data_IF_008709278009
#
_entry.id   IF_008709278009
#
_cell.length_a   1.000
_cell.length_b   1.000
_cell.length_c   1.000
_cell.angle_alpha   90.00
_cell.angle_beta   90.00
_cell.angle_gamma   90.00
#
_symmetry.space_group_name_H-M   'P 1'
#
loop_
_entity.id
_entity.type
_entity.pdbx_description
1 polymer ?
#
# COMPACT_ATOMS: atom_id res chain seq x y z
N UNK A 1 16.40 -32.05 5.83
CA UNK A 1 16.41 -31.71 4.48
C UNK A 1 14.92 -31.78 3.66
N UNK A 2 14.49 -33.16 3.72
CA UNK A 2 13.04 -33.56 3.15
C UNK A 2 12.15 -33.04 3.64
N UNK A 3 12.20 -33.05 4.94
CA UNK A 3 10.59 -33.09 5.97
C UNK A 3 10.64 -31.29 6.25
N UNK A 4 11.29 -30.46 6.56
CA UNK A 4 11.49 -29.40 5.90
C UNK A 4 10.92 -28.85 4.94
N UNK A 5 11.17 -29.21 3.42
CA UNK A 5 10.82 -28.68 2.45
C UNK A 5 9.41 -29.50 2.16
N UNK A 6 8.79 -30.28 2.79
CA UNK A 6 7.02 -31.11 3.10
C UNK A 6 6.72 -30.15 3.86
N UNK A 7 6.90 -29.75 5.15
CA UNK A 7 6.43 -29.01 6.03
C UNK A 7 6.14 -27.75 5.08
N UNK A 8 7.59 -27.06 4.78
CA UNK A 8 7.00 -26.04 4.02
C UNK A 8 6.04 -25.58 3.15
N UNK A 9 5.80 -26.59 1.85
CA UNK A 9 5.20 -27.18 0.80
C UNK A 9 3.86 -27.36 1.45
N UNK A 10 3.45 -27.86 2.55
CA UNK A 10 2.18 -28.15 2.86
C UNK A 10 1.70 -26.44 3.43
N UNK A 11 2.60 -25.77 3.87
CA UNK A 11 2.23 -24.63 4.81
C UNK A 11 1.79 -23.39 3.60
N UNK A 12 2.73 -23.58 2.42
CA UNK A 12 2.35 -22.70 1.20
C UNK A 12 1.25 -22.95 0.28
N UNK A 13 0.78 -24.31 0.69
CA UNK A 13 -0.23 -24.70 -0.19
C UNK A 13 -1.60 -24.70 0.89
N UNK A 14 -1.36 -24.82 2.26
CA UNK A 14 -2.86 -23.93 3.16
C UNK A 14 -2.92 -22.87 2.93
N UNK A 15 -1.87 -21.68 2.97
CA UNK A 15 -1.55 -20.18 2.82
C UNK A 15 -2.22 -20.06 1.48
N UNK A 16 -1.71 -20.74 0.33
CA UNK A 16 -2.90 -20.09 -1.08
C UNK A 16 -4.23 -20.53 -1.17
N UNK A 17 -4.40 -21.61 -0.49
CA UNK A 17 -5.67 -22.36 -1.06
C UNK A 17 -6.67 -22.35 -0.03
N UNK A 18 -6.03 -21.81 1.69
CA UNK A 18 -7.09 -21.48 2.50
C UNK A 18 -8.35 -22.23 2.52
N UNK A 19 -8.30 -23.66 2.53
CA UNK A 19 -9.56 -24.16 2.67
C UNK A 19 -10.38 -23.96 3.96
N UNK A 20 -11.31 -23.44 3.47
CA UNK A 20 -12.85 -23.66 4.28
C UNK A 20 -12.70 -22.03 4.85
N UNK A 21 -12.02 -20.86 4.08
CA UNK A 21 -11.23 -19.64 4.91
C UNK A 21 -10.64 -19.91 5.95
N UNK A 22 -9.83 -21.04 6.46
CA UNK A 22 -8.63 -20.45 6.89
C UNK A 22 -7.59 -19.58 7.10
N UNK A 23 -8.05 -18.93 7.89
CA UNK A 23 -7.04 -17.53 7.76
C UNK A 23 -5.32 -17.62 7.58
N UNK A 24 -4.60 -17.14 7.10
CA UNK A 24 -3.25 -17.26 6.66
C UNK A 24 -2.37 -17.27 7.95
N UNK A 25 -2.65 -16.82 8.92
CA UNK A 25 -1.98 -16.96 10.53
C UNK A 25 -2.44 -18.13 10.94
N UNK A 26 -3.25 -18.93 11.01
CA UNK A 26 -3.67 -20.28 11.27
C UNK A 26 -2.71 -21.32 10.92
N UNK A 27 -2.93 -20.99 9.02
CA UNK A 27 -1.62 -22.58 8.74
C UNK A 27 -0.91 -22.01 8.59
N UNK A 28 0.02 -20.74 8.80
CA UNK A 28 1.21 -20.41 9.34
C UNK A 28 1.61 -20.92 10.40
N UNK A 29 0.89 -20.58 11.54
CA UNK A 29 0.97 -21.22 12.63
C UNK A 29 1.40 -22.68 13.16
N UNK A 30 0.27 -23.61 12.25
CA UNK A 30 0.71 -25.20 11.87
C UNK A 30 1.53 -25.37 11.27
N UNK A 31 2.02 -24.90 10.36
CA UNK A 31 3.49 -24.73 9.84
C UNK A 31 4.27 -24.91 10.97
N UNK A 32 4.52 -23.46 11.51
CA UNK A 32 5.46 -23.55 12.57
C UNK A 32 5.45 -24.70 13.73
N UNK A 33 4.24 -24.66 14.41
CA UNK A 33 4.21 -25.85 14.84
C UNK A 33 4.99 -27.12 14.64
N UNK A 34 4.46 -27.69 13.15
CA UNK A 34 4.99 -28.55 12.98
C UNK A 34 6.44 -28.69 12.60
N UNK A 35 6.96 -27.70 12.75
CA UNK A 35 8.14 -27.66 12.33
C UNK A 35 9.38 -27.25 14.10
N UNK A 36 8.53 -27.14 14.94
CA UNK A 36 8.89 -26.99 16.28
C UNK A 36 8.95 -28.62 16.29
N UNK A 37 7.73 -29.44 16.55
CA UNK A 37 7.60 -30.34 16.80
C UNK A 37 7.96 -31.73 16.15
N UNK A 38 8.61 -31.66 14.67
CA UNK A 38 9.63 -32.38 14.16
C UNK A 38 11.12 -32.27 14.55
N UNK A 39 11.47 -31.06 15.27
CA UNK A 39 12.51 -30.82 15.54
C UNK A 39 13.57 -30.16 14.57
N UNK A 40 12.46 -29.69 12.99
CA UNK A 40 13.28 -29.31 12.16
C UNK A 40 14.13 -27.75 12.44
N UNK A 41 13.02 -27.37 13.50
CA UNK A 41 13.65 -26.20 14.11
C UNK A 41 13.61 -26.10 15.31
N UNK A 42 14.70 -25.87 16.07
CA UNK A 42 14.91 -25.27 17.19
C UNK A 42 14.03 -23.90 18.08
N UNK A 43 14.16 -24.26 19.57
CA UNK A 43 14.05 -22.64 20.27
C UNK A 43 14.85 -21.59 19.56
N UNK A 44 16.28 -22.26 19.57
CA UNK A 44 17.42 -21.33 19.33
C UNK A 44 17.29 -20.87 18.02
N UNK A 45 16.93 -20.92 17.41
CA UNK A 45 16.40 -20.70 15.70
C UNK A 45 16.02 -19.67 16.06
N UNK A 46 14.56 -19.09 16.90
CA UNK A 46 13.72 -17.92 17.32
C UNK A 46 14.40 -16.61 17.25
N UNK A 47 15.54 -16.28 17.66
CA UNK A 47 15.99 -15.22 17.51
C UNK A 47 16.69 -14.73 15.83
N UNK A 48 16.75 -16.06 15.37
CA UNK A 48 17.09 -15.46 13.90
C UNK A 48 16.01 -15.15 12.75
N UNK A 49 15.39 -16.13 13.66
CA UNK A 49 13.82 -15.75 12.70
C UNK A 49 13.59 -14.15 13.02
N UNK A 50 13.30 -13.80 14.10
CA UNK A 50 13.26 -12.80 14.72
C UNK A 50 13.91 -11.40 13.90
N UNK A 51 15.15 -11.24 14.44
CA UNK A 51 15.80 -10.75 13.66
C UNK A 51 15.60 -10.58 11.98
N UNK A 52 15.06 -11.32 11.41
CA UNK A 52 14.93 -11.10 9.99
C UNK A 52 13.46 -10.09 9.91
N UNK A 53 12.68 -10.58 10.79
CA UNK A 53 10.65 -10.66 10.28
C UNK A 53 10.48 -9.08 11.06
N UNK A 54 11.17 -9.20 12.31
CA UNK A 54 10.70 -7.48 13.33
C UNK A 54 10.54 -6.38 12.67
N UNK A 55 11.54 -5.91 11.82
CA UNK A 55 11.67 -4.67 11.39
C UNK A 55 10.62 -4.31 10.30
N UNK A 56 10.37 -5.81 9.54
CA UNK A 56 9.34 -5.42 8.37
C UNK A 56 7.71 -5.23 8.96
N UNK A 57 8.12 -6.39 10.04
CA UNK A 57 6.63 -6.46 10.87
C UNK A 57 5.99 -4.85 11.85
N UNK A 58 7.08 -4.55 12.61
CA UNK A 58 6.92 -3.80 13.16
C UNK A 58 6.87 -2.02 11.88
N UNK A 59 7.34 -1.79 11.17
CA UNK A 59 7.37 -0.74 9.66
C UNK A 59 5.54 -1.23 9.31
N UNK A 60 5.11 -2.42 8.84
CA UNK A 60 3.95 -2.35 8.38
C UNK A 60 2.80 -2.27 9.14
N UNK A 61 2.94 -2.60 10.89
CA UNK A 61 1.94 -2.29 11.87
C UNK A 61 1.97 -0.87 11.75
N UNK A 62 3.66 0.17 12.04
CA UNK A 62 3.00 1.33 12.36
C UNK A 62 2.64 2.52 10.88
N UNK A 63 2.86 1.87 9.43
CA UNK A 63 1.98 2.50 8.10
C UNK A 63 0.51 2.13 8.29
N UNK A 64 -0.08 0.49 8.82
CA UNK A 64 -1.17 0.72 9.00
C UNK A 64 -1.51 1.61 10.11
N UNK A 65 -1.56 1.61 11.42
CA UNK A 65 -1.91 2.82 12.18
C UNK A 65 -2.10 4.20 11.59
N UNK A 66 -0.85 4.64 11.33
CA UNK A 66 -0.82 6.16 10.65
C UNK A 66 -1.94 6.24 9.20
N UNK A 67 -1.98 5.04 8.65
CA UNK A 67 -3.22 5.33 7.74
C UNK A 67 -4.23 5.44 7.92
N UNK A 68 -4.79 4.53 9.37
CA UNK A 68 -6.52 4.39 9.65
C UNK A 68 -6.40 5.52 10.52
N UNK A 69 -5.75 6.69 11.11
CA UNK A 69 -5.45 7.72 11.63
C UNK A 69 -5.96 8.88 10.67
N UNK A 70 -5.35 8.45 9.35
CA UNK A 70 -4.89 9.50 8.49
C UNK A 70 -6.97 9.48 7.85
N UNK A 71 -7.10 8.02 7.37
CA UNK A 71 -8.63 8.25 7.35
C UNK A 71 -9.39 8.65 8.11
N UNK A 72 -9.42 7.97 9.52
CA UNK A 72 -10.40 8.95 10.77
C UNK A 72 -10.21 10.67 10.62
N UNK A 73 -9.33 11.39 10.64
CA UNK A 73 -9.28 12.63 10.37
C UNK A 73 -9.95 12.78 8.74
N UNK A 74 -10.74 12.22 8.29
CA UNK A 74 -10.76 12.66 6.53
C UNK A 74 -9.85 13.09 5.64
N UNK A 75 -8.73 12.58 5.99
CA UNK A 75 -7.61 12.96 4.93
C UNK A 75 -7.59 12.43 3.46
N UNK A 76 -8.37 11.29 3.14
CA UNK A 76 -8.38 10.60 1.97
C UNK A 76 -10.02 11.02 1.24
N UNK A 77 -11.08 11.23 1.94
CA UNK A 77 -11.89 11.70 1.36
C UNK A 77 -12.01 13.28 1.02
N UNK A 78 -11.10 14.21 1.87
CA UNK A 78 -10.58 15.49 1.57
C UNK A 78 -10.11 15.50 0.50
N UNK A 79 -8.60 14.28 0.28
CA UNK A 79 -8.03 14.52 -1.20
C UNK A 79 -8.99 14.33 -2.31
N UNK A 80 -9.67 13.23 -1.98
CA UNK A 80 -10.40 12.93 -3.27
C UNK A 80 -11.00 13.48 -4.01
N UNK A 81 -11.91 14.19 -2.96
CA UNK A 81 -12.80 15.80 -3.51
C UNK A 81 -12.20 16.68 -4.12
N UNK A 82 -10.75 16.60 -3.66
CA UNK A 82 -10.01 18.34 -4.53
C UNK A 82 -9.65 17.65 -5.62
N UNK A 83 -9.25 16.38 -5.85
CA UNK A 83 -8.72 15.52 -7.23
C UNK A 83 -9.68 15.77 -8.33
N UNK A 84 -11.14 15.21 -7.30
CA UNK A 84 -12.17 15.44 -8.37
C UNK A 84 -12.70 16.50 -8.55
N UNK A 85 -12.23 17.78 -8.28
CA UNK A 85 -12.38 18.86 -8.81
C UNK A 85 -11.65 19.46 -9.49
N UNK A 86 -10.47 19.39 -9.31
CA UNK A 86 -9.59 19.62 -10.38
C UNK A 86 -9.67 18.67 -11.59
N UNK A 87 -10.66 17.64 -11.65
CA UNK A 87 -11.33 17.46 -13.36
C UNK A 87 -12.03 18.09 -14.13
N UNK A 88 -12.42 19.12 -13.30
CA UNK A 88 -13.15 20.28 -14.38
C UNK A 88 -14.47 19.49 -14.58
N UNK A 89 -15.30 18.56 -14.14
CA UNK A 89 -16.49 17.72 -15.16
C UNK A 89 -15.96 17.20 -16.08
N UNK A 90 -14.56 16.83 -16.67
CA UNK A 90 -13.72 15.92 -18.02
C UNK A 90 -13.80 14.06 -17.11
N UNK A 91 -14.09 13.11 -17.26
CA UNK A 91 -14.64 11.74 -16.98
C UNK A 91 -13.15 11.62 -17.24
N UNK A 92 -12.04 11.62 -18.31
CA UNK A 92 -10.90 11.09 -18.24
C UNK A 92 -9.88 11.76 -17.16
N UNK A 93 -10.21 13.11 -17.32
CA UNK A 93 -9.43 14.02 -16.41
C UNK A 93 -9.46 13.41 -14.66
N UNK A 94 -10.33 13.56 -14.92
CA UNK A 94 -11.09 12.47 -13.24
C UNK A 94 -10.28 11.11 -13.03
N UNK A 95 -10.50 10.03 -14.04
CA UNK A 95 -9.91 8.65 -13.97
C UNK A 95 -8.25 9.59 -13.86
N UNK A 96 -7.52 10.11 -14.41
CA UNK A 96 -6.11 10.33 -14.46
C UNK A 96 -5.58 10.54 -13.18
N UNK A 97 -6.61 11.52 -12.56
CA UNK A 97 -5.96 12.05 -11.05
C UNK A 97 -6.63 10.78 -10.16
N UNK A 98 -7.51 10.51 -10.19
CA UNK A 98 -7.83 9.52 -9.01
C UNK A 98 -6.66 8.08 -8.95
N UNK A 99 -6.20 7.59 -10.47
CA UNK A 99 -4.87 6.94 -11.00
C UNK A 99 -3.61 7.53 -10.02
N UNK A 100 -4.01 8.72 -10.33
CA UNK A 100 -2.23 9.56 -9.67
C UNK A 100 -2.21 9.69 -7.96
N UNK A 101 -3.44 10.02 -7.88
CA UNK A 101 -3.80 9.45 -5.94
C UNK A 101 -3.86 8.46 -5.73
N UNK A 102 -4.05 6.92 -6.00
CA UNK A 102 -3.45 5.99 -5.54
C UNK A 102 -2.21 5.66 -5.72
N UNK A 103 -1.78 6.18 -6.98
CA UNK A 103 -0.08 6.32 -6.97
C UNK A 103 0.54 6.84 -5.96
N UNK A 104 0.11 7.72 -5.43
CA UNK A 104 1.06 8.64 -4.63
C UNK A 104 0.37 8.28 -2.97
N UNK A 105 -0.57 7.67 -3.10
CA UNK A 105 -0.77 7.16 -1.52
C UNK A 105 0.07 5.67 -0.98
N UNK A 106 -0.15 4.66 -2.65
CA UNK A 106 0.53 3.93 -2.27
C UNK A 106 1.90 3.55 -1.93
N UNK A 107 2.46 4.77 -2.37
CA UNK A 107 4.07 4.92 -2.54
C UNK A 107 4.35 5.44 -1.64
N UNK A 108 3.35 6.08 -0.15
CA UNK A 108 3.29 6.21 1.08
C UNK A 108 2.86 5.68 1.81
N UNK A 109 1.72 4.88 1.95
CA UNK A 109 1.16 4.46 2.77
C UNK A 109 0.55 2.48 2.65
N UNK A 110 1.77 2.32 1.95
CA UNK A 110 1.63 0.87 1.35
C UNK A 110 0.30 0.70 0.25
N UNK A 111 0.78 -0.54 -0.31
CA UNK A 111 -0.26 -1.17 -1.25
C UNK A 111 -1.85 -1.23 -0.39
N UNK A 112 -1.36 -2.04 0.34
CA UNK A 112 -2.75 -2.90 0.94
C UNK A 112 -3.59 -2.21 2.01
N UNK A 113 -2.80 -0.53 2.54
CA UNK A 113 -3.60 0.21 2.97
C UNK A 113 -4.00 1.10 1.90
N UNK A 114 -3.58 1.76 1.00
CA UNK A 114 -4.20 2.36 -0.21
C UNK A 114 -5.32 1.67 -0.81
N UNK A 115 -5.53 0.19 -0.94
CA UNK A 115 -6.72 -0.72 -1.36
C UNK A 115 -7.50 -0.64 -0.39
N UNK A 116 -7.09 -0.97 1.00
CA UNK A 116 -8.48 -0.86 1.85
C UNK A 116 -9.17 0.23 2.45
N UNK A 117 -8.22 1.50 2.06
CA UNK A 117 -9.08 2.87 2.50
C UNK A 117 -9.38 3.31 1.17
N UNK A 118 -8.78 3.73 -0.06
CA UNK A 118 -8.92 4.73 -0.89
C UNK A 118 -10.08 4.63 -2.03
N UNK A 119 -10.32 3.10 -2.02
CA UNK A 119 -11.26 2.07 -2.49
C UNK A 119 -12.48 2.31 -1.99
N UNK A 120 -13.61 2.08 -1.23
CA UNK A 120 -14.68 2.38 -0.14
C UNK A 120 -14.78 4.38 -0.69
N UNK A 121 -13.55 4.79 -0.31
CA UNK A 121 -13.86 6.35 -0.87
C UNK A 121 -14.17 6.77 -2.34
N UNK A 122 -13.41 6.03 -2.94
CA UNK A 122 -14.09 6.01 -4.80
C UNK A 122 -14.93 5.92 -4.66
N UNK A 123 -15.26 4.65 -4.48
CA UNK A 123 -16.83 3.88 -4.98
C UNK A 123 -17.46 4.95 -4.81
N UNK A 124 -18.07 5.09 -3.13
CA UNK A 124 -18.82 6.18 -2.64
C UNK A 124 -19.09 7.51 -3.37
N UNK A 125 -17.70 8.30 -3.50
CA UNK A 125 -17.59 9.47 -4.16
C UNK A 125 -18.54 9.36 -5.61
N UNK A 126 -17.58 8.05 -6.80
CA UNK A 126 -18.19 7.62 -7.80
C UNK A 126 -20.07 7.14 -7.98
N UNK A 127 -20.81 6.74 -7.05
CA UNK A 127 -21.70 6.49 -6.76
C UNK A 127 -22.65 8.10 -6.88
N UNK A 128 -22.03 8.49 -5.79
CA UNK A 128 -22.35 9.81 -5.52
C UNK A 128 -22.62 11.03 -6.61
N UNK A 129 -21.47 10.53 -7.79
CA UNK A 129 -21.80 10.84 -9.16
C UNK A 129 -22.55 10.52 -9.92
N UNK A 130 -23.14 9.39 -9.56
CA UNK A 130 -23.77 8.96 -10.64
C UNK A 130 -23.43 7.64 -11.85
N UNK A 131 -22.05 7.42 -11.39
CA UNK A 131 -21.38 6.67 -12.43
C UNK A 131 -22.36 5.30 -12.24
N UNK A 132 -22.35 4.76 -13.39
CA UNK A 132 -22.61 3.48 -14.03
C UNK A 132 -21.61 2.14 -13.52
N UNK A 133 -22.08 1.10 -13.05
CA UNK A 133 -21.59 -0.07 -12.35
C UNK A 133 -20.69 -0.01 -13.35
N UNK A 134 -19.98 -0.41 -14.91
CA UNK A 134 -19.31 -0.17 -15.01
C UNK A 134 -17.95 0.87 -15.06
N UNK A 135 -18.41 2.17 -15.15
CA UNK A 135 -17.55 3.00 -14.78
C UNK A 135 -16.75 3.08 -13.63
N UNK A 136 -17.96 2.44 -12.31
CA UNK A 136 -17.00 2.52 -10.63
C UNK A 136 -15.79 1.33 -11.02
N UNK A 137 -16.77 0.19 -12.00
CA UNK A 137 -15.17 -0.54 -12.10
C UNK A 137 -13.88 -0.36 -12.44
N UNK A 138 -14.47 -0.13 -13.56
CA UNK A 138 -12.97 0.62 -14.59
C UNK A 138 -12.19 1.73 -13.23
N UNK A 139 -12.86 2.56 -12.62
CA UNK A 139 -11.70 3.53 -11.66
C UNK A 139 -11.60 2.46 -10.70
N UNK A 140 -12.35 2.00 -10.01
CA UNK A 140 -11.84 0.68 -8.65
C UNK A 140 -10.40 -0.21 -9.33
N UNK A 141 -10.94 -0.94 -10.55
CA UNK A 141 -9.41 -1.71 -11.27
C UNK A 141 -8.36 -0.98 -11.52
N UNK A 142 -8.70 1.04 -12.24
CA UNK A 142 -7.58 1.15 -12.45
C UNK A 142 -7.00 1.45 -11.25
N UNK A 143 -7.75 1.70 -9.63
CA UNK A 143 -6.95 1.89 -8.15
C UNK A 143 -6.01 0.76 -8.12
N UNK A 144 -6.66 -0.07 -8.13
CA UNK A 144 -6.00 -1.20 -7.57
C UNK A 144 -4.66 -1.79 -8.58
N UNK A 145 -4.60 -1.42 -9.81
CA UNK A 145 -3.63 -1.99 -10.61
C UNK A 145 -2.27 -0.94 -10.43
N UNK A 146 -2.97 0.41 -10.54
CA UNK A 146 -2.28 1.32 -10.00
C UNK A 146 -1.74 1.59 -8.45
N UNK A 147 -1.93 1.35 -7.48
CA UNK A 147 -1.50 0.72 -6.48
C UNK A 147 -0.37 -0.50 -5.83
N UNK A 148 -1.04 -1.49 -6.93
CA UNK A 148 0.20 -2.44 -6.93
C UNK A 148 1.58 -2.22 -7.32
N UNK A 149 1.41 -1.24 -9.01
CA UNK A 149 2.42 -0.94 -10.17
C UNK A 149 3.26 0.59 -8.92
N UNK A 150 2.52 1.18 -8.20
CA UNK A 150 3.24 2.51 -7.57
C UNK A 150 4.21 1.99 -6.08
N UNK A 151 3.76 1.33 -5.86
CA UNK A 151 4.33 0.87 -4.47
C UNK A 151 5.44 -0.19 -4.65
N UNK A 152 6.56 0.45 -5.79
CA UNK A 152 7.47 0.31 -6.06
C UNK A 152 9.07 0.52 -5.48
N UNK A 153 8.31 2.57 -5.46
CA UNK A 153 9.79 3.35 -5.59
C UNK A 153 10.27 3.20 -4.09
N UNK A 154 9.23 3.36 -2.62
CA UNK A 154 10.59 3.17 -1.51
C UNK A 154 10.07 1.93 -0.86
N UNK A 155 11.36 0.91 -0.24
CA UNK A 155 11.50 0.33 0.52
C UNK A 155 9.96 0.23 1.52
N UNK A 156 9.53 1.02 1.95
CA UNK A 156 8.53 1.44 3.15
C UNK A 156 7.24 0.94 2.40
N UNK A 157 6.89 1.05 1.23
CA UNK A 157 5.60 0.94 0.35
C UNK A 157 5.15 -0.06 0.15
N UNK A 158 5.78 -1.61 0.34
CA UNK A 158 5.39 -2.79 0.18
C UNK A 158 6.28 -3.64 1.22
N UNK A 159 6.05 -4.81 1.73
CA UNK A 159 5.99 -5.27 2.79
C UNK A 159 7.64 -6.32 2.27
N UNK A 160 6.91 -6.77 0.81
CA UNK A 160 8.02 -7.53 0.17
C UNK A 160 9.49 -6.71 -0.41
N UNK A 161 9.01 -5.16 -0.56
CA UNK A 161 10.43 -4.48 -0.77
C UNK A 161 11.68 -4.35 0.92
N UNK A 162 10.49 -4.36 1.57
CA UNK A 162 11.28 -4.15 3.06
C UNK A 162 11.73 -5.45 3.27
N UNK A 163 11.21 -6.72 3.09
CA UNK A 163 11.81 -7.92 3.08
C UNK A 163 13.02 -7.99 2.23
N UNK A 164 12.83 -7.80 0.95
CA UNK A 164 14.60 -7.59 -0.24
C UNK A 164 15.67 -7.03 0.68
N UNK A 165 14.60 -5.54 0.95
CA UNK A 165 15.73 -4.66 0.94
C UNK A 165 16.78 -5.02 2.70
N UNK A 166 15.83 -5.66 3.48
CA UNK A 166 16.57 -6.12 4.78
C UNK A 166 17.49 -7.59 4.34
N UNK A 167 17.06 -8.27 3.50
CA UNK A 167 17.68 -9.46 2.82
C UNK A 167 18.96 -8.93 2.55
N UNK A 168 19.01 -8.31 1.52
CA UNK A 168 20.31 -8.11 0.24
C UNK A 168 20.69 -6.75 1.24
N UNK A 169 20.56 -6.17 2.34
CA UNK A 169 20.80 -4.98 3.03
C UNK A 169 21.37 -3.76 1.88
N UNK A 170 20.42 -3.74 1.37
CA UNK A 170 20.52 -2.67 0.73
C UNK A 170 19.72 -1.26 1.25
N UNK A 171 21.05 0.13 0.99
CA UNK A 171 20.44 1.14 1.95
C UNK A 171 19.00 1.72 0.73
N UNK A 172 18.17 2.43 1.48
CA UNK A 172 16.83 3.30 1.59
C UNK A 172 17.33 3.90 -0.05
N UNK A 173 18.43 4.81 0.23
CA UNK A 173 18.16 5.98 -1.01
C UNK A 173 19.24 5.54 -2.05
N UNK A 174 19.98 3.88 -2.22
CA UNK A 174 20.61 3.44 -3.18
C UNK A 174 19.25 2.74 -4.06
N UNK A 175 18.75 2.18 -3.02
CA UNK A 175 17.27 1.23 -3.80
C UNK A 175 16.37 2.42 -4.28
N UNK A 176 16.03 3.30 -3.69
CA UNK A 176 15.31 4.57 -4.59
C UNK A 176 15.72 5.41 -5.60
N UNK A 177 17.13 5.34 -5.63
CA UNK A 177 17.44 6.03 -6.48
C UNK A 177 17.36 4.89 -7.94
N UNK A 178 17.58 3.92 -7.83
CA UNK A 178 16.83 2.55 -8.81
C UNK A 178 15.57 2.49 -9.39
N UNK A 179 14.91 2.67 -7.86
CA UNK A 179 13.30 2.09 -8.26
C UNK A 179 12.57 3.16 -8.16
N UNK A 180 12.89 4.48 -8.17
CA UNK A 180 11.96 5.74 -8.58
C UNK A 180 12.20 5.71 -10.37
N UNK A 181 13.00 5.89 -10.76
CA UNK A 181 12.90 5.92 -12.20
C UNK A 181 12.10 4.83 -12.89
N UNK A 182 12.16 3.35 -12.26
CA UNK A 182 11.61 2.17 -12.91
C UNK A 182 10.25 1.98 -12.60
N UNK A 183 9.98 2.81 -11.16
CA UNK A 183 8.40 3.29 -10.87
C UNK A 183 7.64 4.06 -11.73
N UNK A 184 8.16 5.55 -12.32
CA UNK A 184 7.96 6.41 -13.16
C UNK A 184 7.38 5.76 -14.43
N UNK A 185 7.77 4.95 -15.02
CA UNK A 185 7.91 4.31 -15.92
C UNK A 185 6.67 3.47 -15.93
N UNK A 186 6.49 2.55 -14.70
CA UNK A 186 5.36 1.62 -15.02
C UNK A 186 4.53 2.15 -14.42
N UNK A 187 4.29 3.06 -13.89
CA UNK A 187 2.94 4.03 -13.54
C UNK A 187 3.21 4.57 -14.93
N UNK A 188 3.39 5.63 -15.36
CA UNK A 188 2.87 5.55 -16.80
C UNK A 188 2.71 4.98 -17.86
N UNK A 189 3.39 2.84 -18.19
CA UNK A 189 2.52 1.99 -18.61
C UNK A 189 1.12 1.40 -18.46
N UNK A 190 1.07 1.46 -16.48
CA UNK A 190 0.13 1.11 -16.27
C UNK A 190 -0.85 2.11 -16.93
N UNK A 191 -1.13 3.65 -16.12
CA UNK A 191 -1.85 4.54 -16.63
C UNK A 191 -1.71 4.44 -17.97
N UNK A 192 -1.50 3.96 -19.02
CA UNK A 192 -1.98 4.24 -20.43
C UNK A 192 -2.13 3.37 -20.73
N UNK A 193 -2.05 1.75 -20.33
CA UNK A 193 -2.57 1.09 -20.34
C UNK A 193 -4.52 0.73 -20.06
N UNK A 194 -4.50 1.24 -18.98
CA UNK A 194 -5.64 1.86 -18.22
C UNK A 194 -6.68 2.71 -18.99
N UNK A 195 -6.24 3.50 -19.45
CA UNK A 195 -6.82 4.80 -20.19
C UNK A 195 -7.30 3.68 -21.38
N UNK A 196 -6.43 3.32 -22.36
CA UNK A 196 -6.14 2.06 -23.69
C UNK A 196 -7.36 1.53 -23.26
N UNK A 197 -7.93 0.31 -22.61
CA UNK A 197 -8.53 -0.53 -22.16
C UNK A 197 -10.07 0.17 -21.50
N UNK A 198 -10.39 0.94 -20.46
CA UNK A 198 -11.37 1.33 -20.47
C UNK A 198 -12.13 2.96 -21.06
N UNK A 199 -11.37 3.29 -22.17
CA UNK A 199 -11.56 4.21 -22.70
C UNK A 199 -13.03 4.17 -23.12
N UNK A 200 -13.71 3.18 -23.47
CA UNK A 200 -14.95 3.36 -23.63
C UNK A 200 -16.31 3.38 -22.38
N UNK A 201 -15.40 2.66 -20.98
CA UNK A 201 -16.50 2.73 -19.75
C UNK A 201 -16.53 4.13 -19.16
N UNK A 202 -15.13 5.04 -19.46
CA UNK A 202 -15.11 6.55 -18.65
C UNK A 202 -16.05 7.43 -19.24
N UNK A 203 -17.03 7.93 -18.75
CA UNK A 203 -18.01 8.78 -18.84
C UNK A 203 -17.28 10.25 -19.69
N UNK A 204 -17.24 10.85 -20.32
CA UNK A 204 -16.97 11.82 -21.06
C UNK A 204 -17.22 13.29 -20.11
N UNK A 205 -18.49 13.27 -19.44
CA UNK A 205 -18.58 14.37 -18.78
C UNK A 205 -18.63 14.40 -17.23
N UNK A 206 -19.31 14.42 -16.10
CA UNK A 206 -19.70 14.38 -15.16
C UNK A 206 -19.64 16.34 -14.60
N UNK A 207 -20.86 15.92 -13.64
CA UNK A 207 -21.16 17.38 -12.83
C UNK A 207 -20.44 17.45 -11.51
N UNK A 208 -19.84 18.43 -11.26
CA UNK A 208 -18.97 18.63 -9.84
C UNK A 208 -19.96 18.93 -9.01
N UNK A 209 -20.73 19.56 -8.88
CA UNK A 209 -22.18 20.17 -8.22
C UNK A 209 -22.42 19.51 -7.48
N UNK A 210 -22.53 18.19 -7.70
CA UNK A 210 -22.81 17.17 -6.86
C UNK A 210 -22.25 15.94 -6.11
N UNK A 211 -20.87 16.70 -5.60
CA UNK A 211 -19.81 16.40 -4.85
C UNK A 211 -19.87 17.74 -4.01
N UNK A 212 -19.73 17.11 -2.98
CA UNK A 212 -19.69 17.60 -1.11
C UNK A 212 -18.14 18.42 -1.39
N UNK A 213 -18.56 19.78 0.01
CA UNK A 213 -17.37 20.43 -0.06
C UNK A 213 -15.97 19.71 0.43
N UNK A 214 -15.03 20.25 -0.16
CA UNK A 214 -13.91 19.29 0.50
C UNK A 214 -13.76 19.58 2.32
N UNK A 215 -14.10 20.81 2.66
CA UNK A 215 -14.55 21.26 4.39
C UNK A 215 -15.28 20.47 4.69
N UNK A 216 -16.44 19.78 4.33
CA UNK A 216 -17.38 18.89 4.66
C UNK A 216 -16.45 17.48 5.28
N UNK A 217 -15.95 17.26 4.60
CA UNK A 217 -14.81 16.21 4.96
C UNK A 217 -13.94 16.22 6.16
N UNK A 218 -13.79 17.04 6.44
CA UNK A 218 -12.84 17.09 8.17
C UNK A 218 -13.84 16.75 8.67
N UNK A 219 -13.32 16.18 9.45
CA UNK A 219 -13.46 15.39 10.19
C UNK A 219 -13.75 16.07 12.03
N UNK A 220 -12.09 16.62 11.67
CA UNK A 220 -11.58 16.93 12.89
C UNK A 220 -10.56 17.99 12.53
N UNK A 221 -10.08 19.24 12.61
CA UNK A 221 -8.96 20.14 11.95
C UNK A 221 -7.53 19.79 12.91
N UNK A 222 -7.72 19.34 14.24
CA UNK A 222 -6.88 19.26 14.70
C UNK A 222 -6.15 18.07 14.63
N UNK A 223 -7.25 16.74 14.22
CA UNK A 223 -6.37 15.55 13.62
C UNK A 223 -6.11 15.31 12.01
N UNK A 224 -6.85 16.64 11.33
CA UNK A 224 -5.27 16.77 10.15
C UNK A 224 -4.67 17.60 9.89
N UNK A 225 -4.40 18.55 10.93
CA UNK A 225 -3.46 19.22 10.92
C UNK A 225 -1.92 18.21 11.20
N UNK A 226 -2.63 17.23 12.50
CA UNK A 226 -1.96 16.45 12.55
C UNK A 226 -1.19 15.11 11.92
N UNK A 227 -2.29 14.68 11.35
CA UNK A 227 -2.09 13.88 9.52
C UNK A 227 -0.97 14.83 8.73
N UNK A 228 -1.38 15.60 8.59
CA UNK A 228 0.00 16.49 7.74
C UNK A 228 1.38 16.28 8.53
N UNK A 229 1.14 17.06 9.74
CA UNK A 229 2.25 16.80 10.53
C UNK A 229 3.06 15.42 10.33
N UNK A 230 2.23 14.55 10.38
CA UNK A 230 2.49 12.80 11.06
C UNK A 230 3.13 12.48 9.37
N UNK A 231 2.33 12.78 8.34
CA UNK A 231 2.85 12.35 6.56
C UNK A 231 4.18 13.21 6.88
N UNK A 232 4.58 14.38 7.39
CA UNK A 232 6.29 15.30 7.09
C UNK A 232 6.56 14.82 8.00
N UNK A 233 6.45 14.21 9.11
CA UNK A 233 6.99 13.46 10.05
C UNK A 233 7.84 11.86 9.63
N UNK A 234 6.49 11.08 9.05
CA UNK A 234 7.00 10.02 8.24
C UNK A 234 8.02 10.07 7.11
N UNK A 235 7.39 11.14 6.14
CA UNK A 235 8.61 11.71 5.26
C UNK A 235 9.97 11.76 5.61
N UNK A 236 10.27 12.75 6.63
CA UNK A 236 11.16 12.99 7.42
C UNK A 236 11.87 11.91 8.09
N UNK A 237 11.06 11.12 8.86
CA UNK A 237 11.25 9.78 9.50
C UNK A 237 11.74 8.73 8.47
N UNK A 238 11.49 8.43 7.73
CA UNK A 238 11.96 7.14 6.33
C UNK A 238 13.69 8.25 6.11
N UNK A 239 13.54 9.27 5.53
CA UNK A 239 14.61 9.90 5.84
C UNK A 239 15.69 10.26 7.49
N UNK A 240 14.83 9.94 7.99
CA UNK A 240 16.45 10.25 9.37
C UNK A 240 16.54 8.77 9.93
N UNK A 241 15.44 7.63 9.51
CA UNK A 241 15.99 5.92 9.65
C UNK A 241 17.16 6.07 8.40
N UNK A 242 17.09 6.62 7.06
CA UNK A 242 17.91 6.33 6.65
C UNK A 242 19.61 6.47 7.18
N UNK A 243 19.26 7.79 8.43
CA UNK A 243 20.59 8.14 8.65
C UNK A 243 21.07 7.25 9.84
N UNK A 244 19.83 6.73 10.61
CA UNK A 244 20.01 5.72 11.77
C UNK A 244 20.57 4.47 11.26
N UNK A 245 19.78 3.70 10.23
CA UNK A 245 20.32 2.71 9.50
C UNK A 245 22.06 2.61 9.33
N UNK A 246 22.26 3.82 8.34
CA UNK A 246 23.78 4.11 8.34
C UNK A 246 24.55 4.22 9.82
N UNK A 247 24.30 4.65 10.68
CA UNK A 247 24.68 4.58 11.92
C UNK A 247 24.95 3.55 12.54
N UNK A 248 23.98 2.48 12.61
CA UNK A 248 23.63 1.13 13.40
C UNK A 248 24.79 0.35 12.54
N UNK A 249 25.44 0.28 11.32
CA UNK A 249 25.92 -0.15 10.77
C UNK A 249 27.98 0.17 11.25
N UNK A 250 27.82 1.43 11.32
CA UNK A 250 29.48 2.19 11.95
C UNK A 250 29.84 1.49 13.74
N UNK A 251 28.56 0.73 14.13
CA UNK A 251 28.86 0.22 15.56
C UNK A 251 29.26 -1.02 15.55
N UNK A 252 29.36 -1.91 14.37
CA UNK A 252 29.92 -3.17 13.94
C UNK A 252 31.49 -3.02 13.02
N UNK A 253 32.27 -2.03 13.70
CA UNK A 253 33.67 -2.54 13.37
C UNK A 253 34.45 -2.09 14.96
#
# INVERSE_FOLDING_TARGET
MWLAGAIFILTIVLVIWQPRGLGIGWSASLGALLALLSGVVQLSDIPAVWHVVWNATGTFIAVIIISLLLDESGFFEWAALHVARWGKGQGRRLFCYIVLLGAAVAAVFANDGAALILTPIVIAMLLALGFSPAATLAFVMAAGFIADTASLPLVVSNLVNIVSADFFKLGFNDYAAVMVPVNIAAIIATLAMLLLFFRKDIPARYDVALLKTPRDAIRDLSTFRAGWACCCCCWSASLCWSRWACRSVWWRR
#
